data_IF_378815864475
#
_entry.id   IF_378815864475
#
_cell.length_a   1.000
_cell.length_b   1.000
_cell.length_c   1.000
_cell.angle_alpha   90.00
_cell.angle_beta   90.00
_cell.angle_gamma   90.00
#
_symmetry.space_group_name_H-M   'P 1'
#
loop_
_entity.id
_entity.type
_entity.pdbx_description
1 polymer ?
#
# COMPACT_ATOMS: atom_id res chain seq x y z
N UNK A 1 -1.09 -16.26 -19.28
CA UNK A 1 -0.13 -16.97 -18.32
C UNK A 1 -0.61 -17.77 -16.78
N UNK A 2 -0.07 -18.49 -15.94
CA UNK A 2 -0.67 -19.15 -15.15
C UNK A 2 0.21 -18.94 -13.71
N UNK A 3 -0.17 -19.02 -12.61
CA UNK A 3 0.18 -18.90 -11.34
C UNK A 3 1.12 -19.83 -11.30
N UNK A 4 2.27 -19.90 -10.47
CA UNK A 4 3.81 -21.13 -10.17
C UNK A 4 3.10 -21.53 -8.89
N UNK A 5 2.18 -23.06 -9.01
CA UNK A 5 1.76 -23.62 -8.22
C UNK A 5 2.94 -24.50 -6.96
N UNK A 6 2.38 -24.31 -5.74
CA UNK A 6 3.05 -24.77 -4.88
C UNK A 6 2.48 -25.52 -3.77
N UNK A 7 2.88 -26.91 -3.48
CA UNK A 7 2.34 -26.84 -2.63
C UNK A 7 3.00 -27.11 -0.90
N UNK A 8 3.73 -26.10 -0.72
CA UNK A 8 4.57 -25.84 0.87
C UNK A 8 3.74 -24.91 1.22
N UNK A 9 3.89 -24.90 2.45
CA UNK A 9 3.38 -24.35 3.44
C UNK A 9 3.85 -22.52 3.36
N UNK A 10 2.93 -21.13 3.63
CA UNK A 10 3.78 -20.34 3.57
C UNK A 10 4.68 -20.29 4.91
N UNK A 11 5.81 -19.39 4.44
CA UNK A 11 6.84 -19.39 5.60
C UNK A 11 7.03 -19.09 6.62
N UNK A 12 5.79 -17.95 6.76
CA UNK A 12 6.19 -17.08 7.60
C UNK A 12 5.66 -17.46 9.21
N UNK A 13 4.78 -18.05 9.14
CA UNK A 13 4.57 -18.92 10.87
C UNK A 13 5.34 -19.96 11.29
N UNK A 14 6.18 -21.08 10.11
CA UNK A 14 7.30 -21.65 10.76
C UNK A 14 8.55 -20.34 11.32
N UNK A 15 8.69 -19.65 10.26
CA UNK A 15 9.82 -18.97 10.69
C UNK A 15 9.52 -17.84 12.01
N UNK A 16 8.75 -17.22 12.04
CA UNK A 16 7.79 -17.02 13.36
C UNK A 16 8.28 -17.96 14.52
N UNK A 17 7.61 -19.04 14.79
CA UNK A 17 7.84 -19.88 15.76
C UNK A 17 9.21 -19.86 16.24
N UNK A 18 10.54 -20.29 15.30
CA UNK A 18 12.29 -20.46 15.04
C UNK A 18 12.50 -19.12 15.65
N UNK A 19 12.30 -17.87 15.37
CA UNK A 19 12.55 -16.81 16.18
C UNK A 19 12.15 -16.98 17.61
N UNK A 20 10.90 -16.82 17.76
CA UNK A 20 10.35 -16.55 19.31
C UNK A 20 11.07 -17.79 19.72
N UNK A 21 11.42 -18.77 19.33
CA UNK A 21 12.00 -19.89 20.64
C UNK A 21 13.55 -19.41 20.78
N UNK A 22 14.48 -18.67 19.75
CA UNK A 22 15.50 -18.51 20.28
C UNK A 22 15.65 -17.09 20.82
N UNK A 23 14.88 -15.86 20.00
CA UNK A 23 14.60 -14.93 20.22
C UNK A 23 13.11 -14.41 21.46
N UNK A 24 12.70 -14.92 22.68
CA UNK A 24 11.64 -14.85 23.16
C UNK A 24 11.25 -13.18 23.49
N UNK A 25 12.42 -12.20 23.27
CA UNK A 25 12.43 -10.67 23.72
C UNK A 25 11.71 -10.03 22.40
N UNK A 26 11.28 -10.80 21.44
CA UNK A 26 10.83 -9.82 20.34
C UNK A 26 9.30 -9.69 20.51
N UNK A 27 8.60 -10.60 21.94
CA UNK A 27 7.57 -9.93 22.26
C UNK A 27 7.30 -8.76 22.75
N UNK A 28 8.22 -8.15 23.49
CA UNK A 28 8.18 -6.89 23.36
C UNK A 28 8.20 -5.83 23.10
N UNK A 29 8.60 -6.04 21.55
CA UNK A 29 8.26 -5.33 20.48
C UNK A 29 6.54 -4.73 20.34
N UNK A 30 5.57 -5.78 20.38
CA UNK A 30 4.49 -6.21 20.40
C UNK A 30 3.61 -5.16 20.84
N UNK A 31 2.46 -4.41 20.39
CA UNK A 31 1.97 -3.37 20.91
C UNK A 31 1.59 -2.47 20.03
N UNK A 32 0.99 -1.18 19.70
CA UNK A 32 0.77 -0.65 18.98
C UNK A 32 1.78 1.10 19.13
N UNK A 33 1.21 2.41 18.12
CA UNK A 33 2.29 3.08 18.60
C UNK A 33 1.19 4.43 17.69
N UNK A 34 1.01 5.77 18.55
CA UNK A 34 0.40 6.93 18.09
C UNK A 34 0.82 7.65 17.29
N UNK A 35 2.13 7.58 17.01
CA UNK A 35 2.49 8.83 16.78
C UNK A 35 2.13 8.75 14.95
N UNK A 36 1.64 7.28 13.96
CA UNK A 36 0.76 7.71 12.61
C UNK A 36 -0.41 8.29 12.66
N UNK A 37 -0.99 7.91 13.93
CA UNK A 37 -1.80 8.55 14.34
C UNK A 37 -1.81 10.40 14.03
N UNK A 38 -1.31 11.04 14.58
CA UNK A 38 -1.03 11.95 15.03
C UNK A 38 0.04 12.20 13.68
N UNK A 39 0.93 12.00 13.40
CA UNK A 39 1.58 12.26 11.79
C UNK A 39 0.42 12.37 10.91
N UNK A 40 -0.95 11.70 10.30
CA UNK A 40 -1.91 11.60 9.67
C UNK A 40 -2.35 12.90 9.73
N UNK A 41 -3.18 13.58 11.10
CA UNK A 41 -3.44 14.78 11.09
C UNK A 41 -2.53 15.70 10.05
N UNK A 42 -1.45 15.61 10.38
CA UNK A 42 -0.45 16.64 9.70
C UNK A 42 -0.61 16.56 8.33
N UNK A 43 -0.71 15.23 7.99
CA UNK A 43 -0.25 15.05 6.67
C UNK A 43 -1.92 15.30 6.03
N UNK A 44 -2.84 15.62 6.12
CA UNK A 44 -4.06 15.54 5.91
C UNK A 44 -4.10 16.58 5.59
N UNK A 45 -3.71 18.01 6.61
CA UNK A 45 -4.15 19.00 6.42
C UNK A 45 -3.50 19.82 5.59
N UNK A 46 -1.83 19.03 5.59
CA UNK A 46 -0.85 19.54 4.45
C UNK A 46 -1.62 19.19 2.80
N UNK A 47 -2.07 18.33 2.62
CA UNK A 47 -2.98 17.77 1.73
C UNK A 47 -3.62 18.80 1.34
N UNK A 48 -4.22 18.80 2.25
CA UNK A 48 -5.55 19.88 2.00
C UNK A 48 -5.20 20.66 1.90
N UNK A 49 -4.00 21.68 2.54
CA UNK A 49 -3.10 23.28 2.20
C UNK A 49 -2.54 23.50 0.35
N UNK A 50 -1.75 22.23 0.12
CA UNK A 50 -1.61 22.10 -1.32
C UNK A 50 -2.95 22.26 -2.51
N UNK A 51 -3.82 21.86 -2.00
CA UNK A 51 -4.86 21.42 -2.80
C UNK A 51 -5.30 23.31 -3.08
N UNK A 52 -5.84 23.69 -1.38
CA UNK A 52 -6.38 25.22 -1.75
C UNK A 52 -5.25 25.69 -2.40
N UNK A 53 -3.79 25.77 -2.62
CA UNK A 53 -2.85 26.47 -3.20
C UNK A 53 -2.53 26.20 -4.65
N UNK A 54 -3.25 24.98 -5.24
CA UNK A 54 -3.34 25.16 -6.73
C UNK A 54 -4.76 25.22 -7.24
N UNK A 55 -5.88 25.82 -6.29
CA UNK A 55 -7.14 26.70 -6.93
C UNK A 55 -6.56 28.09 -6.49
N UNK A 56 -6.14 28.61 -5.76
CA UNK A 56 -5.50 29.87 -5.62
C UNK A 56 -4.72 30.21 -7.03
N UNK A 57 -4.08 29.26 -7.42
CA UNK A 57 -3.19 29.77 -9.13
C UNK A 57 -4.21 29.78 -9.66
N UNK A 58 -5.09 28.77 -10.03
CA UNK A 58 -6.25 28.29 -10.87
C UNK A 58 -6.51 30.03 -10.61
N UNK A 59 -7.04 30.35 -9.84
CA UNK A 59 -8.23 32.12 -9.41
C UNK A 59 -7.26 33.17 -9.96
N UNK A 60 -5.87 32.85 -9.79
CA UNK A 60 -5.02 33.82 -10.32
C UNK A 60 -4.95 34.25 -11.57
N UNK A 61 -5.70 33.27 -12.35
CA UNK A 61 -5.39 33.43 -13.98
C UNK A 61 -4.35 32.64 -14.39
N UNK A 62 -3.70 31.73 -13.99
CA UNK A 62 -3.27 30.57 -14.23
C UNK A 62 -3.87 29.42 -14.60
N UNK A 63 -3.88 29.29 -16.22
CA UNK A 63 -4.99 27.95 -16.28
C UNK A 63 -4.28 27.45 -17.65
N UNK A 64 -4.94 26.60 -18.51
CA UNK A 64 -4.52 25.21 -19.74
C UNK A 64 -2.95 24.79 -18.81
N UNK A 65 -2.23 24.59 -19.91
CA UNK A 65 -1.04 23.40 -19.64
C UNK A 65 -0.19 23.68 -18.66
N UNK A 66 -0.20 25.26 -17.83
CA UNK A 66 0.32 25.73 -16.89
C UNK A 66 -0.02 25.61 -15.65
N UNK A 67 -1.07 25.26 -15.50
CA UNK A 67 -1.79 24.88 -14.20
C UNK A 67 -1.73 23.12 -14.06
N UNK A 68 -1.77 22.51 -15.05
CA UNK A 68 -2.00 21.01 -15.44
C UNK A 68 -0.44 20.80 -14.73
N UNK A 69 0.91 21.42 -15.48
CA UNK A 69 1.88 21.31 -15.46
C UNK A 69 2.28 20.77 -13.94
N UNK A 70 1.88 22.49 -13.21
CA UNK A 70 1.99 23.08 -11.50
C UNK A 70 1.43 21.50 -10.72
N UNK A 71 0.04 21.14 -11.33
CA UNK A 71 -0.49 20.46 -10.54
C UNK A 71 0.19 18.93 -10.31
N UNK A 72 0.46 18.55 -11.55
CA UNK A 72 1.77 17.55 -11.93
C UNK A 72 2.70 17.22 -11.15
N UNK A 73 3.46 18.53 -11.54
CA UNK A 73 4.60 18.71 -10.72
C UNK A 73 4.76 18.23 -9.01
N UNK A 74 3.29 19.32 -8.56
CA UNK A 74 3.44 19.36 -7.03
C UNK A 74 3.20 18.19 -6.52
N UNK A 75 1.67 17.30 -7.28
CA UNK A 75 1.59 15.97 -7.15
C UNK A 75 2.48 14.98 -7.15
N UNK A 76 3.64 14.69 -8.62
CA UNK A 76 4.51 14.21 -8.28
C UNK A 76 5.61 14.54 -7.24
N UNK A 77 5.88 15.22 -6.81
CA UNK A 77 6.89 15.75 -5.95
C UNK A 77 6.66 15.35 -4.60
N UNK A 78 5.60 15.80 -4.31
CA UNK A 78 5.08 16.13 -2.56
C UNK A 78 3.73 15.15 -2.09
N UNK A 79 2.76 15.66 -3.00
CA UNK A 79 1.34 14.82 -3.34
C UNK A 79 1.19 13.58 -3.20
N UNK A 80 2.22 12.51 -4.17
CA UNK A 80 2.08 11.11 -4.57
C UNK A 80 3.10 10.47 -3.17
N UNK A 81 4.04 11.25 -2.25
CA UNK A 81 4.50 10.75 -0.99
C UNK A 81 3.37 10.58 -0.04
N UNK A 82 2.64 12.12 0.12
CA UNK A 82 1.57 12.44 1.26
C UNK A 82 0.55 11.06 0.86
N UNK A 83 -0.23 11.29 -0.42
CA UNK A 83 -0.72 10.18 -0.58
C UNK A 83 -0.61 8.30 -0.27
N UNK A 84 0.82 8.62 -0.37
CA UNK A 84 0.77 7.05 -0.18
C UNK A 84 1.13 6.66 1.02
N UNK A 85 1.53 7.70 2.03
CA UNK A 85 1.36 7.84 3.63
C UNK A 85 0.00 7.72 3.46
N UNK A 86 -1.26 7.63 3.36
CA UNK A 86 -2.35 7.47 3.72
C UNK A 86 -2.44 5.22 3.76
N UNK A 87 -2.02 4.96 2.55
CA UNK A 87 -1.74 3.89 2.30
C UNK A 87 -1.24 2.97 3.53
N UNK A 88 -0.24 3.69 3.82
CA UNK A 88 0.59 2.69 4.80
C UNK A 88 -0.09 3.25 6.51
N UNK A 89 -0.69 4.45 6.67
CA UNK A 89 -0.97 4.04 7.83
C UNK A 89 -2.57 3.44 7.60
N UNK A 90 -3.19 2.92 6.81
CA UNK A 90 -4.78 2.32 6.65
C UNK A 90 -4.31 0.87 6.94
N UNK A 91 -2.99 0.65 6.07
CA UNK A 91 -2.28 -0.81 7.33
C UNK A 91 -1.72 -1.53 7.96
N UNK A 92 -1.43 0.16 8.98
CA UNK A 92 -0.62 -0.26 10.00
C UNK A 92 -2.17 -0.38 11.13
N UNK A 93 -3.27 0.34 10.54
CA UNK A 93 -4.33 0.32 11.25
C UNK A 93 -5.33 -0.88 11.28
N UNK A 94 -5.33 -1.99 9.66
CA UNK A 94 -5.74 -3.05 10.03
C UNK A 94 -5.04 -4.37 10.68
N UNK A 95 -4.06 -4.02 11.12
CA UNK A 95 -3.42 -4.57 12.62
C UNK A 95 -3.35 -4.10 13.91
N UNK A 96 -4.33 -3.41 13.92
CA UNK A 96 -4.55 -2.47 14.96
C UNK A 96 -3.26 -1.88 16.02
N UNK A 97 -2.10 -1.60 14.74
CA UNK A 97 -1.07 -0.82 15.16
C UNK A 97 -0.81 0.46 15.77
N UNK A 98 -2.27 1.03 15.21
CA UNK A 98 -1.63 2.78 15.13
C UNK A 98 -2.99 3.26 16.36
N UNK A 99 -3.18 2.76 17.50
CA UNK A 99 -4.35 2.91 18.30
C UNK A 99 -4.51 1.62 18.97
N UNK A 100 -5.06 1.76 20.51
CA UNK A 100 -5.54 1.15 21.25
C UNK A 100 -6.20 -0.20 21.26
N UNK A 101 -7.26 0.37 20.38
CA UNK A 101 -8.22 -0.45 20.26
C UNK A 101 -8.78 -0.54 18.93
N UNK A 102 -9.94 -1.75 18.21
CA UNK A 102 -9.88 -1.83 16.79
C UNK A 102 -10.73 -0.36 16.14
N UNK A 103 -11.82 -0.26 16.89
CA UNK A 103 -12.35 0.96 16.72
C UNK A 103 -11.75 2.65 16.51
N UNK A 104 -10.39 2.92 17.50
CA UNK A 104 -9.78 3.64 16.69
C UNK A 104 -8.86 3.55 15.66
N UNK A 105 -8.26 2.17 15.37
CA UNK A 105 -7.99 2.24 14.49
C UNK A 105 -8.57 2.38 13.22
N UNK A 106 -9.93 2.05 12.56
CA UNK A 106 -10.71 1.90 12.17
C UNK A 106 -10.96 3.95 11.97
N UNK A 107 -11.16 4.51 13.13
CA UNK A 107 -11.27 6.14 12.94
C UNK A 107 -9.91 6.61 12.23
N UNK A 108 -8.87 6.29 12.42
CA UNK A 108 -7.46 6.57 11.85
C UNK A 108 -7.32 5.88 10.73
N UNK A 109 -7.60 4.78 9.98
CA UNK A 109 -7.57 4.34 8.59
C UNK A 109 -8.32 5.44 8.09
N UNK A 110 -9.85 5.61 8.30
CA UNK A 110 -10.93 6.48 7.49
C UNK A 110 -10.24 8.29 7.45
N UNK A 111 -9.67 8.23 8.71
CA UNK A 111 -8.75 9.80 8.38
C UNK A 111 -7.97 9.99 7.43
N UNK A 112 -6.79 9.00 7.53
CA UNK A 112 -5.61 8.44 6.57
C UNK A 112 -6.48 8.93 5.49
N UNK A 113 -8.09 8.24 5.06
CA UNK A 113 -8.09 8.38 3.68
C UNK A 113 -8.60 9.63 2.99
N UNK A 114 -9.34 10.69 3.97
CA UNK A 114 -9.92 11.77 3.24
C UNK A 114 -9.28 12.87 2.46
N UNK A 115 -7.87 12.84 2.52
CA UNK A 115 -7.57 13.40 1.20
C UNK A 115 -7.05 12.28 0.22
N UNK A 116 -7.82 11.07 -0.13
CA UNK A 116 -7.40 10.21 -1.12
C UNK A 116 -8.30 10.21 -1.56
N UNK A 117 -8.92 10.65 -3.24
CA UNK A 117 -10.56 10.81 -3.58
C UNK A 117 -10.32 9.01 -4.16
N UNK A 118 -11.04 8.23 -3.33
CA UNK A 118 -11.31 6.81 -3.52
C UNK A 118 -11.32 6.62 -2.05
N UNK A 119 -12.75 5.25 -2.22
CA UNK A 119 -12.73 4.77 -0.80
C UNK A 119 -12.80 3.52 -0.68
N UNK A 120 -11.32 3.90 -0.96
CA UNK A 120 -10.41 2.34 -0.25
C UNK A 120 -9.89 2.20 1.01
N UNK A 121 -9.68 2.65 2.25
CA UNK A 121 -9.75 2.40 3.48
C UNK A 121 -10.31 1.32 4.24
N UNK A 122 -11.40 1.06 4.04
CA UNK A 122 -12.46 -0.19 4.53
C UNK A 122 -12.40 -1.41 3.71
N UNK A 123 -12.32 -1.66 2.71
CA UNK A 123 -12.31 -2.47 1.66
C UNK A 123 -10.89 -2.95 1.96
N UNK A 124 -9.76 -1.66 1.84
CA UNK A 124 -8.25 -2.59 1.92
C UNK A 124 -8.04 -3.43 3.71
N UNK A 125 -8.74 -2.80 4.49
CA UNK A 125 -8.22 -2.78 5.98
C UNK A 125 -8.85 -4.77 5.91
N UNK A 126 -9.90 -4.83 5.53
CA UNK A 126 -10.68 -6.02 4.98
C UNK A 126 -9.84 -7.22 4.20
N UNK A 127 -9.92 -6.40 2.86
CA UNK A 127 -8.45 -7.69 2.41
C UNK A 127 -7.19 -8.00 2.83
N UNK A 128 -6.53 -7.18 3.05
CA UNK A 128 -5.32 -7.21 3.47
C UNK A 128 -5.20 -8.27 5.00
N UNK A 129 -6.17 -8.52 5.51
CA UNK A 129 -5.90 -9.55 7.07
C UNK A 129 -6.86 -10.66 6.49
N UNK A 130 -7.09 -10.40 5.13
CA UNK A 130 -7.91 -12.05 4.80
C UNK A 130 -6.27 -12.28 3.23
N UNK A 131 -5.65 -11.58 3.19
CA UNK A 131 -4.53 -11.80 2.91
C UNK A 131 -3.54 -12.21 3.03
N UNK A 132 -3.26 -11.95 4.33
CA UNK A 132 -2.67 -12.21 5.67
C UNK A 132 -3.03 -13.77 6.57
N UNK A 133 -4.07 -13.69 6.30
CA UNK A 133 -4.97 -15.13 6.40
C UNK A 133 -4.48 -16.39 5.63
N UNK A 134 -4.70 -15.82 4.59
CA UNK A 134 -4.91 -16.90 3.03
C UNK A 134 -4.10 -16.64 1.95
N UNK A 135 -2.66 -16.01 2.17
CA UNK A 135 -1.56 -15.76 1.74
C UNK A 135 -1.52 -17.11 0.25
N UNK A 136 -1.48 -16.41 -0.76
CA UNK A 136 -1.39 -17.37 -1.93
C UNK A 136 -2.87 -18.39 -2.07
N UNK A 137 -3.91 -18.06 -1.37
CA UNK A 137 -5.00 -19.60 -2.00
C UNK A 137 -5.94 -18.29 -3.08
N UNK A 138 -6.20 -18.49 -3.87
CA UNK A 138 -6.95 -18.65 -4.74
C UNK A 138 -8.37 -18.25 -4.63
N UNK A 139 -9.31 -17.14 -4.65
CA UNK A 139 -10.17 -16.81 -4.10
C UNK A 139 -10.43 -16.28 -3.14
N UNK A 140 -9.46 -16.49 -2.03
CA UNK A 140 -9.40 -16.26 -0.60
C UNK A 140 -8.35 -15.06 -0.31
N UNK A 141 -7.06 -15.35 -1.16
CA UNK A 141 -6.23 -13.52 -1.35
C UNK A 141 -6.44 -13.00 -2.09
N UNK A 142 -7.09 -11.47 -1.49
CA UNK A 142 -7.40 -10.76 -2.18
C UNK A 142 -6.29 -9.82 -2.89
N UNK A 143 -4.99 -10.39 -2.67
CA UNK A 143 -4.19 -9.13 -3.15
C UNK A 143 -3.18 -9.59 -4.55
N UNK A 144 -3.69 -11.38 -4.27
CA UNK A 144 -3.60 -12.00 -5.71
C UNK A 144 -4.19 -11.61 -7.38
N UNK A 145 -2.85 -10.79 -8.15
CA UNK A 145 -3.98 -10.39 -9.14
C UNK A 145 -5.28 -11.11 -9.81
N UNK A 146 -6.39 -9.98 -10.11
CA UNK A 146 -7.49 -10.46 -10.32
C UNK A 146 -7.33 -11.40 -12.30
N UNK A 147 -8.20 -12.54 -12.48
CA UNK A 147 -8.16 -12.56 -14.30
C UNK A 147 -8.16 -11.27 -14.98
N UNK A 148 -8.52 -10.38 -14.96
CA UNK A 148 -8.96 -9.40 -15.93
C UNK A 148 -7.26 -8.64 -15.82
N UNK A 149 -6.45 -8.40 -14.85
CA UNK A 149 -5.58 -8.04 -14.58
C UNK A 149 -4.19 -9.00 -14.93
N UNK A 150 -4.68 -9.82 -15.22
CA UNK A 150 -3.56 -11.48 -15.67
C UNK A 150 -3.72 -11.22 -16.97
N UNK A 151 -4.81 -11.22 -17.45
CA UNK A 151 -5.24 -11.28 -19.20
C UNK A 151 -4.75 -9.80 -19.62
N UNK A 152 -5.22 -8.77 -19.56
CA UNK A 152 -4.70 -7.44 -20.23
C UNK A 152 -3.21 -7.08 -19.69
N UNK A 153 -2.75 -7.25 -18.56
CA UNK A 153 -1.83 -6.55 -18.09
C UNK A 153 -0.19 -7.43 -17.97
N UNK A 154 -0.82 -8.54 -17.86
CA UNK A 154 0.83 -9.68 -17.94
C UNK A 154 1.72 -9.59 -18.88
N UNK A 155 1.60 -9.30 -19.97
CA UNK A 155 2.89 -9.16 -20.49
C UNK A 155 3.12 -7.96 -21.53
N UNK A 156 4.24 -7.37 -21.97
CA UNK A 156 5.13 -6.10 -21.94
C UNK A 156 4.99 -5.09 -21.79
N UNK A 157 6.47 -3.68 -21.30
CA UNK A 157 6.09 -2.73 -21.12
C UNK A 157 5.36 -2.07 -21.20
N UNK A 158 4.56 -1.54 -21.83
CA UNK A 158 3.36 -0.55 -22.01
C UNK A 158 2.83 -1.22 -21.19
N UNK A 159 2.05 -2.08 -21.15
CA UNK A 159 0.45 -3.07 -20.28
C UNK A 159 0.77 -2.65 -19.23
N UNK A 160 2.00 -3.06 -18.68
CA UNK A 160 2.58 -3.23 -17.24
C UNK A 160 2.60 -1.76 -16.98
N UNK A 161 2.93 -0.64 -17.38
CA UNK A 161 2.97 1.02 -17.01
C UNK A 161 1.44 1.11 -16.59
N UNK A 162 0.38 0.95 -18.15
CA UNK A 162 -0.62 1.01 -18.14
C UNK A 162 -1.68 0.57 -16.63
N UNK A 163 -1.09 -0.64 -16.24
CA UNK A 163 -1.38 -1.25 -15.05
C UNK A 163 -1.15 -0.48 -13.95
N UNK A 164 -0.20 -0.23 -13.86
CA UNK A 164 0.56 1.09 -12.52
C UNK A 164 0.19 2.09 -12.71
N UNK A 165 -0.31 2.71 -13.57
CA UNK A 165 -1.14 4.16 -13.35
C UNK A 165 -2.59 3.42 -12.82
N UNK A 166 -3.49 2.74 -13.65
CA UNK A 166 -4.43 2.59 -13.25
C UNK A 166 -4.78 1.63 -11.97
N UNK A 167 -3.32 0.97 -10.91
CA UNK A 167 -3.44 0.18 -9.93
C UNK A 167 -4.03 0.85 -8.78
N UNK A 168 -4.62 2.12 -8.51
CA UNK A 168 -5.46 2.22 -7.78
C UNK A 168 -6.59 2.07 -7.95
N UNK A 169 -6.88 2.27 -8.86
CA UNK A 169 -8.38 2.12 -9.39
C UNK A 169 -9.00 0.29 -9.58
N UNK A 170 -7.78 -0.11 -9.95
CA UNK A 170 -8.48 -1.94 -9.36
C UNK A 170 -8.31 -2.13 -7.96
N UNK A 171 -6.97 -1.47 -7.04
CA UNK A 171 -7.50 -1.74 -5.45
C UNK A 171 -8.63 -1.17 -4.68
N UNK A 172 -9.11 -0.23 -5.31
CA UNK A 172 -9.87 0.53 -4.65
C UNK A 172 -11.10 -0.22 -5.07
N UNK A 173 -11.52 -0.63 -6.40
CA UNK A 173 -13.07 -0.22 -7.00
C UNK A 173 -12.79 -1.86 -7.03
N UNK A 174 -11.70 -3.17 -8.10
CA UNK A 174 -12.00 -4.12 -8.38
C UNK A 174 -12.05 -4.98 -7.15
N UNK A 175 -11.48 -5.08 -6.29
CA UNK A 175 -11.25 -5.56 -5.00
C UNK A 175 -12.08 -5.10 -4.07
N UNK A 176 -12.35 -4.12 -3.79
CA UNK A 176 -13.51 -3.74 -2.94
C UNK A 176 -15.01 -4.31 -3.44
N UNK A 177 -15.07 -4.70 -4.53
CA UNK A 177 -16.60 -4.97 -4.87
C UNK A 177 -16.47 -6.95 -4.87
N UNK A 178 -15.74 -7.67 -4.30
CA UNK A 178 -15.33 -8.92 -4.64
C UNK A 178 -16.39 -9.83 -3.49
N UNK A 179 -16.70 -8.83 -2.67
CA UNK A 179 -17.53 -9.53 -1.04
C UNK A 179 -18.29 -8.50 -1.46
N UNK A 180 -19.84 -9.03 -0.59
CA UNK A 180 -20.97 -7.71 -0.18
C UNK A 180 -20.15 -7.08 0.96
N UNK A 181 -20.03 -5.43 1.07
CA UNK A 181 -19.88 -4.71 1.53
C UNK A 181 -20.07 -4.86 3.55
N UNK A 182 -19.45 -4.38 4.41
CA UNK A 182 -19.77 -4.81 5.59
C UNK A 182 -20.31 -3.23 5.93
N UNK A 183 -20.33 -2.86 7.08
CA UNK A 183 -21.45 -1.22 7.30
C UNK A 183 -20.14 -0.85 7.28
N UNK A 184 -18.89 -1.03 7.78
CA UNK A 184 -18.03 0.18 7.51
C UNK A 184 -16.85 0.31 6.34
N UNK A 185 -17.45 -0.87 5.30
CA UNK A 185 -16.75 -0.32 3.93
C UNK A 185 -18.13 0.89 3.29
N UNK A 186 -19.60 0.49 3.46
CA UNK A 186 -20.66 1.26 3.55
C UNK A 186 -20.64 2.54 3.63
N UNK A 187 -20.14 2.72 5.67
CA UNK A 187 -20.06 4.20 5.71
C UNK A 187 -18.42 4.66 4.89
N UNK A 188 -17.56 4.05 5.17
CA UNK A 188 -16.55 4.70 4.81
C UNK A 188 -16.53 5.33 3.07
N UNK A 189 -17.22 4.49 2.50
CA UNK A 189 -17.61 4.67 0.72
C UNK A 189 -18.91 6.47 1.17
N UNK A 190 -19.61 6.28 1.79
CA UNK A 190 -19.99 7.71 1.75
C UNK A 190 -19.55 9.04 2.71
N UNK A 191 -18.99 8.51 3.45
CA UNK A 191 -17.84 9.13 4.09
C UNK A 191 -17.01 9.92 2.93
N UNK A 192 -16.04 9.43 2.20
CA UNK A 192 -15.55 9.46 1.12
C UNK A 192 -15.80 10.37 -0.48
N UNK A 193 -17.08 9.69 -0.50
CA UNK A 193 -18.04 10.82 -1.24
C UNK A 193 -18.57 12.30 -0.93
N UNK A 194 -19.11 12.21 0.58
CA UNK A 194 -19.23 13.38 1.20
C UNK A 194 -17.93 13.84 1.59
N UNK A 195 -16.71 13.44 1.43
CA UNK A 195 -15.56 14.86 1.92
C UNK A 195 -15.29 15.24 0.07
N UNK A 196 -14.97 14.49 -0.80
CA UNK A 196 -14.71 15.03 -2.57
C UNK A 196 -16.06 15.84 -2.50
N UNK A 197 -17.10 15.78 -2.20
CA UNK A 197 -18.29 16.81 -2.63
C UNK A 197 -17.74 18.08 -1.86
N UNK A 198 -17.73 18.38 -0.96
CA UNK A 198 -17.33 19.02 0.62
C UNK A 198 -15.99 19.96 -0.18
N UNK A 199 -14.83 19.12 -0.83
CA UNK A 199 -13.83 19.49 -1.24
C UNK A 199 -14.23 20.15 -2.65
N UNK A 200 -14.90 19.16 -3.37
CA UNK A 200 -15.32 20.30 -4.83
C UNK A 200 -15.85 21.24 -4.86
N UNK A 201 -16.95 21.48 -3.98
CA UNK A 201 -17.76 22.96 -3.60
C UNK A 201 -16.87 24.07 -2.56
N UNK A 202 -16.08 23.68 -2.36
CA UNK A 202 -15.51 24.43 -1.24
C UNK A 202 -14.02 25.13 -2.08
N UNK A 203 -13.05 24.18 -2.47
CA UNK A 203 -11.63 24.15 -2.85
C UNK A 203 -11.89 24.01 -4.67
N UNK A 204 -12.93 23.34 -5.08
CA UNK A 204 -12.86 23.54 -7.05
C UNK A 204 -12.59 22.35 -7.54
N UNK A 205 -12.33 22.65 -8.69
CA UNK A 205 -12.33 21.23 -9.52
C UNK A 205 -10.85 20.86 -9.73
N UNK A 206 -9.84 21.85 -9.76
CA UNK A 206 -8.14 22.06 -9.92
C UNK A 206 -7.82 21.16 -8.07
N UNK A 207 -8.00 21.55 -7.48
CA UNK A 207 -8.02 20.92 -5.98
C UNK A 207 -8.24 19.65 -5.73
N UNK A 208 -9.44 19.31 -6.21
CA UNK A 208 -10.02 18.06 -6.45
C UNK A 208 -8.86 16.74 -7.55
N UNK A 209 -9.22 17.91 -8.73
CA UNK A 209 -7.59 17.38 -9.49
C UNK A 209 -6.50 17.11 -9.32
N UNK A 210 -5.42 18.08 -8.26
CA UNK A 210 -4.38 17.59 -7.50
C UNK A 210 -3.99 16.52 -6.90
N UNK A 211 -5.52 16.04 -5.83
CA UNK A 211 -5.48 14.94 -4.61
C UNK A 211 -5.61 14.02 -6.19
N UNK A 212 -6.41 14.05 -6.88
CA UNK A 212 -6.16 12.63 -8.05
C UNK A 212 -5.13 12.25 -8.03
N UNK A 213 -4.95 13.26 -8.91
CA UNK A 213 -3.23 12.78 -9.16
C UNK A 213 -2.14 12.63 -8.39
N UNK A 214 -1.93 13.35 -6.92
CA UNK A 214 -1.40 12.80 -5.90
C UNK A 214 -1.87 11.32 -5.68
N UNK A 215 -2.67 10.98 -5.75
CA UNK A 215 -3.67 9.43 -5.37
C UNK A 215 -2.95 8.34 -6.28
N UNK A 216 -2.99 8.94 -7.19
CA UNK A 216 -2.33 8.08 -9.17
C UNK A 216 -1.16 7.46 -9.30
N UNK A 217 -0.36 8.61 -8.56
CA UNK A 217 1.11 8.69 -8.64
C UNK A 217 1.63 7.74 -7.26
N UNK A 218 0.82 8.15 -5.80
CA UNK A 218 1.81 7.59 -5.14
C UNK A 218 1.17 6.37 -4.60
N UNK A 219 0.15 5.91 -5.41
CA UNK A 219 -0.05 4.15 -5.53
C UNK A 219 0.53 3.63 -6.99
N UNK A 220 0.20 4.70 -8.12
CA UNK A 220 1.00 4.10 -9.11
C UNK A 220 2.08 3.90 -9.99
N UNK A 221 2.56 5.48 -10.11
CA UNK A 221 4.14 5.29 -10.73
C UNK A 221 5.25 6.25 -9.91
N UNK A 222 4.72 6.45 -9.04
CA UNK A 222 6.47 7.28 -7.77
C UNK A 222 6.69 5.87 -7.50
N UNK A 223 8.18 6.20 -7.30
CA UNK A 223 8.88 5.25 -6.16
C UNK A 223 8.65 4.47 -5.44
N UNK A 224 7.75 5.31 -4.15
CA UNK A 224 7.34 5.14 -3.22
C UNK A 224 5.92 3.71 -3.31
N UNK A 225 5.26 3.82 -4.58
CA UNK A 225 4.82 2.64 -4.92
C UNK A 225 5.27 1.42 -5.73
N UNK A 226 6.43 1.54 -5.31
CA UNK A 226 7.62 0.32 -5.79
C UNK A 226 6.99 -0.67 -4.72
N UNK A 227 6.60 -0.54 -3.23
CA UNK A 227 6.50 -1.74 -2.18
C UNK A 227 5.27 -2.14 -2.65
N UNK A 228 4.10 -1.85 -3.42
CA UNK A 228 3.07 -3.31 -4.04
C UNK A 228 3.76 -4.48 -4.90
N UNK A 229 5.17 -3.82 -5.28
CA UNK A 229 5.75 -4.82 -6.19
C UNK A 229 7.08 -5.42 -5.88
N UNK A 230 7.56 -4.97 -4.79
CA UNK A 230 8.72 -5.57 -4.29
C UNK A 230 8.20 -6.83 -3.68
N UNK A 231 7.14 -6.83 -2.68
CA UNK A 231 6.53 -7.63 -1.56
C UNK A 231 6.37 -8.87 -1.95
N UNK A 232 5.36 -9.01 -3.03
CA UNK A 232 4.91 -10.71 -3.32
C UNK A 232 4.74 -11.27 -4.73
N UNK A 233 5.40 -10.47 -5.84
CA UNK A 233 6.38 -11.03 -6.78
C UNK A 233 7.64 -11.64 -7.14
N UNK A 234 7.10 -13.14 -7.59
CA UNK A 234 8.81 -13.89 -7.54
C UNK A 234 9.82 -13.37 -8.47
N UNK A 235 10.74 -12.34 -7.65
CA UNK A 235 11.70 -12.09 -8.11
C UNK A 235 13.20 -13.03 -8.28
N UNK A 236 12.63 -14.09 -7.52
CA UNK A 236 13.59 -15.45 -7.47
C UNK A 236 12.29 -16.82 -7.11
N UNK A 237 12.91 -17.82 -7.75
CA UNK A 237 12.19 -19.29 -7.13
C UNK A 237 11.75 -19.56 -6.03
N UNK A 238 12.44 -19.30 -4.99
CA UNK A 238 12.77 -19.75 -3.40
C UNK A 238 12.48 -18.95 -2.34
N UNK A 239 11.88 -18.23 -2.87
CA UNK A 239 11.21 -16.92 -2.18
C UNK A 239 10.18 -16.13 -2.39
N UNK A 240 8.70 -16.67 -1.86
CA UNK A 240 7.76 -15.78 -2.12
C UNK A 240 7.05 -14.38 -1.51
N UNK A 241 8.24 -14.00 -0.36
CA UNK A 241 7.58 -12.49 0.28
C UNK A 241 9.19 -11.89 0.27
N UNK A 242 9.53 -10.52 -0.13
CA UNK A 242 10.76 -9.18 -0.09
C UNK A 242 10.48 -8.77 0.40
N UNK A 243 11.70 -8.14 1.51
CA UNK A 243 11.82 -6.64 2.13
C UNK A 243 12.65 -5.62 0.85
N UNK A 244 12.33 -4.51 1.54
CA UNK A 244 13.04 -3.88 1.13
C UNK A 244 13.95 -2.93 2.35
N UNK A 245 15.25 -2.57 1.94
CA UNK A 245 16.33 -2.33 3.16
C UNK A 245 16.77 -0.38 2.20
N UNK A 246 15.84 0.23 1.89
CA UNK A 246 16.40 1.60 1.01
C UNK A 246 16.02 2.56 1.85
N UNK A 247 16.04 4.08 1.39
CA UNK A 247 15.73 5.07 2.15
C UNK A 247 14.30 5.66 1.97
N UNK A 248 13.75 5.10 1.13
CA UNK A 248 12.30 4.97 1.25
C UNK A 248 11.68 4.65 2.29
N UNK A 249 12.15 3.36 3.30
CA UNK A 249 11.32 3.13 4.46
C UNK A 249 11.29 4.42 5.51
N UNK A 250 12.45 5.69 5.32
CA UNK A 250 12.27 7.06 6.35
C UNK A 250 10.59 7.36 6.14
N UNK A 251 10.03 7.59 5.10
CA UNK A 251 9.12 8.29 4.77
C UNK A 251 7.53 7.14 4.48
N UNK A 252 8.07 6.27 5.05
CA UNK A 252 7.04 5.28 4.18
C UNK A 252 6.90 4.67 5.60
N UNK A 253 7.53 4.71 7.07
CA UNK A 253 7.00 3.87 8.31
C UNK A 253 7.38 2.41 8.54
N UNK A 254 8.68 2.29 7.61
CA UNK A 254 9.06 1.26 7.50
C UNK A 254 8.02 0.00 6.66
N UNK A 255 7.79 0.60 5.85
CA UNK A 255 6.63 -0.69 5.40
C UNK A 255 7.43 -1.30 4.51
N UNK A 256 8.79 -1.50 4.06
CA UNK A 256 9.66 -1.81 3.16
C UNK A 256 10.02 -3.17 4.28
N UNK A 257 10.23 -3.64 5.34
CA UNK A 257 10.59 -4.64 6.41
C UNK A 257 9.39 -5.65 5.96
N UNK A 258 8.79 -6.39 4.93
CA UNK A 258 7.99 -6.82 4.58
C UNK A 258 7.87 -7.77 5.38
N UNK A 259 8.59 -9.41 5.01
CA UNK A 259 8.98 -10.22 5.49
C UNK A 259 8.91 -10.60 7.28
N UNK A 260 9.60 -9.08 7.84
CA UNK A 260 9.64 -9.13 9.28
C UNK A 260 7.62 -8.71 9.62
N UNK A 261 7.33 -8.18 9.14
CA UNK A 261 5.71 -7.93 9.10
C UNK A 261 5.02 -9.03 9.16
N UNK A 262 5.26 -10.03 7.95
CA UNK A 262 3.99 -11.25 7.54
C UNK A 262 4.69 -11.92 8.95
N UNK A 263 6.01 -12.00 9.02
CA UNK A 263 5.73 -12.74 10.35
C UNK A 263 5.84 -12.07 11.61
N UNK A 264 5.59 -11.24 11.95
CA UNK A 264 4.94 -10.62 13.39
C UNK A 264 4.19 -9.43 13.17
N UNK A 265 3.04 -9.00 12.73
CA UNK A 265 1.84 -8.62 12.48
C UNK A 265 1.41 -7.99 13.70
N UNK A 266 1.66 -7.92 14.95
CA UNK A 266 1.95 -7.28 15.97
C UNK A 266 2.61 -6.29 16.45
N UNK A 267 3.62 -6.14 15.44
CA UNK A 267 4.72 -5.56 15.24
C UNK A 267 4.73 -4.10 14.14
N UNK A 268 4.84 -2.50 15.65
CA UNK A 268 4.30 -1.54 14.67
C UNK A 268 5.61 -1.35 13.69
N UNK A 269 5.53 -0.49 12.43
CA UNK A 269 6.33 -0.68 11.82
C UNK A 269 7.96 0.30 11.55
N UNK A 270 7.49 1.41 13.13
CA UNK A 270 8.90 2.03 13.71
C UNK A 270 9.50 0.88 14.74
N UNK A 271 9.00 -0.31 15.00
CA UNK A 271 10.00 -1.00 15.81
C UNK A 271 10.19 -2.38 15.03
N UNK A 272 9.88 -2.18 13.34
CA UNK A 272 10.55 -2.89 12.19
C UNK A 272 12.07 -3.68 12.15
N UNK A 273 12.99 -2.16 12.02
CA UNK A 273 14.22 -2.18 11.91
C UNK A 273 14.58 -2.55 13.10
N UNK A 274 14.19 -2.64 14.69
CA UNK A 274 14.52 -3.56 15.63
C UNK A 274 14.82 -4.46 16.06
N UNK A 275 13.20 -5.43 15.29
CA UNK A 275 13.04 -6.84 14.73
C UNK A 275 13.91 -7.30 14.00
N UNK A 276 14.49 -6.75 13.12
CA UNK A 276 15.42 -7.05 11.86
C UNK A 276 16.85 -7.40 12.46
N UNK A 277 16.95 -6.54 13.53
CA UNK A 277 18.30 -6.48 14.06
C UNK A 277 18.62 -7.90 14.81
N UNK A 278 17.29 -7.81 15.11
CA UNK A 278 16.94 -8.92 16.38
C UNK A 278 17.23 -10.82 15.63
N UNK A 279 16.37 -10.74 14.73
CA UNK A 279 16.67 -11.62 13.93
C UNK A 279 17.45 -11.78 12.60
N UNK A 280 18.68 -10.92 12.72
CA UNK A 280 19.48 -10.33 11.07
C UNK A 280 19.77 -12.06 10.81
N UNK A 281 20.42 -12.95 12.01
CA UNK A 281 21.02 -14.33 11.01
C UNK A 281 19.85 -14.97 10.12
N UNK A 282 18.48 -14.93 10.35
CA UNK A 282 17.16 -14.72 9.45
C UNK A 282 17.29 -14.05 8.44
N UNK A 283 16.97 -13.06 8.76
CA UNK A 283 16.45 -11.76 8.16
C UNK A 283 17.62 -11.45 6.85
N UNK A 284 18.56 -11.51 7.66
CA UNK A 284 19.95 -11.61 6.40
C UNK A 284 20.06 -12.45 5.31
N UNK A 285 19.56 -13.66 5.60
CA UNK A 285 19.93 -14.77 4.64
C UNK A 285 18.66 -14.58 3.21
N UNK A 286 18.00 -13.81 3.78
CA UNK A 286 16.72 -13.55 2.97
C UNK A 286 17.01 -12.17 1.78
N UNK A 287 16.84 -12.67 -0.07
CA UNK A 287 16.88 -11.96 -0.65
C UNK A 287 16.57 -10.31 -0.66
N UNK A 288 16.52 -9.48 -0.97
CA UNK A 288 15.69 -8.33 -0.68
C UNK A 288 15.71 -6.99 -1.50
N UNK A 289 15.34 -6.39 -1.71
CA UNK A 289 15.42 -4.78 -2.42
C UNK A 289 15.96 -3.85 -1.82
N UNK A 290 17.19 -2.94 -2.58
CA UNK A 290 17.25 -1.47 -1.79
C UNK A 290 17.22 -0.17 -2.98
N UNK A 291 16.72 -0.39 -3.70
CA UNK A 291 16.14 0.35 -5.05
C UNK A 291 14.22 0.00 -5.50
N UNK A 292 13.23 0.62 -4.88
CA UNK A 292 12.19 0.79 -5.59
C UNK A 292 12.13 1.16 -6.78
N UNK A 293 12.78 2.37 -7.35
CA UNK A 293 12.94 2.42 -8.96
C UNK A 293 13.70 1.08 -9.74
N UNK A 294 14.18 0.65 -8.74
CA UNK A 294 14.92 -0.11 -9.55
C UNK A 294 13.94 -1.84 -10.27
N UNK A 295 13.36 -1.88 -8.68
CA UNK A 295 11.90 -2.78 -9.03
C UNK A 295 11.34 -1.93 -9.77
N UNK A 296 10.77 -1.15 -9.92
CA UNK A 296 9.71 -0.56 -11.04
C UNK A 296 10.55 -1.26 -12.42
N UNK A 297 11.65 -0.70 -12.83
CA UNK A 297 11.97 -0.95 -14.41
C UNK A 297 12.49 -2.36 -14.39
N UNK A 298 13.03 -3.56 -13.30
CA UNK A 298 12.85 -4.87 -13.52
C UNK A 298 11.49 -5.44 -13.94
N UNK A 299 10.68 -5.08 -13.06
CA UNK A 299 9.17 -5.20 -13.39
C UNK A 299 8.34 -5.10 -14.76
N UNK A 300 8.70 -3.97 -15.36
CA UNK A 300 8.36 -3.25 -16.53
C UNK A 300 9.01 -4.15 -17.66
N UNK A 301 10.71 -3.99 -17.38
CA UNK A 301 11.32 -4.55 -18.45
C UNK A 301 11.69 -6.07 -18.76
N UNK A 302 11.02 -6.58 -18.00
CA UNK A 302 11.69 -8.14 -17.34
C UNK A 302 10.25 -9.10 -18.08
N UNK A 303 10.46 -9.62 -18.78
CA UNK A 303 9.32 -11.05 -19.18
C UNK A 303 8.95 -12.03 -18.40
N UNK A 304 9.77 -11.64 -17.66
CA UNK A 304 9.42 -13.54 -16.60
C UNK A 304 8.49 -12.81 -15.05
N UNK A 305 8.79 -11.29 -15.08
CA UNK A 305 8.00 -10.85 -13.83
C UNK A 305 6.91 -10.01 -14.71
N UNK A 306 5.86 -10.27 -14.17
CA UNK A 306 4.19 -10.01 -14.18
C UNK A 306 2.89 -10.66 -13.29
N UNK A 307 1.85 -10.62 -13.11
CA UNK A 307 0.52 -10.87 -12.79
C UNK A 307 0.45 -12.14 -12.32
N UNK A 308 1.54 -12.88 -13.54
CA UNK A 308 1.11 -13.93 -13.39
C UNK A 308 2.65 -14.95 -12.55
N UNK A 309 3.36 -13.99 -11.92
CA UNK A 309 4.52 -14.16 -11.14
C UNK A 309 3.93 -14.34 -9.95
N UNK A 310 3.46 -14.78 -9.23
CA UNK A 310 2.95 -15.32 -7.66
C UNK A 310 3.24 -16.56 -7.50
N UNK A 311 3.36 -16.98 -6.16
CA UNK A 311 2.55 -18.36 -5.44
C UNK A 311 1.24 -18.54 -5.25
N UNK A 312 0.53 -19.64 -6.16
CA UNK A 312 -0.63 -20.39 -5.12
C UNK A 312 -0.83 -21.22 -4.59
N UNK A 313 -1.42 -21.65 -3.82
CA UNK A 313 -1.96 -22.77 -3.18
C UNK A 313 -3.08 -23.49 -3.07
N UNK A 314 -3.32 -24.39 -3.00
CA UNK A 314 -4.41 -25.22 -2.95
C UNK A 314 -5.22 -25.22 -1.98
N UNK A 315 -6.14 -24.34 -1.79
CA UNK A 315 -7.26 -24.70 -0.16
C UNK A 315 -6.83 -25.95 0.38
N UNK A 316 -6.30 -25.89 1.58
CA UNK A 316 -5.96 -26.77 2.77
C UNK A 316 -7.26 -26.99 3.29
#
# INVERSE_FOLDING_TARGET
>A
MEFTNVTTREPHKPRRRALLERHPEIRALYGYDLRPAWITVGVVALQLALAAAIQRLAGSGVGGWRLLVSEIGLAMGIGAVLSHWAGVVIHEASHNLCAPTPRLNRIVALMANLHVPLPAAMSFFRYHLDHHAFMGIEGRDNDLPTPLERQAFSSGPVRKLAWLVLYPLFAALARGFMRRPSRWEVFGVVLQLTVDAVILKVLGVPALSYLLWSTLFGYGIHPVAGHFIHEHYLWNQDQETFSYYGPLNAVTWNIGYHNEHHDFVRVPGARLPQLHRIGKDVYGALASHRSWARVYWLFVSTSRLGHHSRFVRAPM
#
